data_IF_839334286241
#
_entry.id   IF_839334286241
#
_cell.length_a   1.000
_cell.length_b   1.000
_cell.length_c   1.000
_cell.angle_alpha   90.00
_cell.angle_beta   90.00
_cell.angle_gamma   90.00
#
_symmetry.space_group_name_H-M   'P 1'
#
loop_
_entity.id
_entity.type
_entity.pdbx_description
1 polymer ?
#
# COMPACT_ATOMS: atom_id res chain seq x y z
N UNK A 1 -31.22 20.73 -44.23
CA UNK A 1 -29.95 20.30 -45.22
C UNK A 1 -29.32 21.54 -44.70
N UNK A 2 -27.86 21.56 -44.90
CA UNK A 2 -27.04 20.71 -44.61
C UNK A 2 -25.96 21.06 -43.73
N UNK A 3 -25.44 20.01 -42.39
CA UNK A 3 -24.70 20.32 -41.58
C UNK A 3 -23.55 19.59 -42.36
N UNK A 4 -21.96 20.84 -42.49
CA UNK A 4 -21.37 20.24 -43.16
C UNK A 4 -20.27 19.62 -42.22
N UNK A 5 -20.19 18.44 -42.72
CA UNK A 5 -19.09 17.84 -41.15
C UNK A 5 -17.37 18.54 -41.97
N UNK A 6 -16.73 19.42 -40.64
CA UNK A 6 -15.71 19.76 -40.73
C UNK A 6 -14.82 18.44 -40.46
N UNK A 7 -14.32 17.53 -41.51
CA UNK A 7 -12.94 16.99 -41.77
C UNK A 7 -11.66 17.53 -40.66
N UNK A 8 -12.01 17.02 -39.70
CA UNK A 8 -10.70 17.37 -38.99
C UNK A 8 -9.29 17.54 -39.98
N UNK A 9 -8.89 18.41 -40.37
CA UNK A 9 -7.31 18.36 -40.84
C UNK A 9 -6.15 17.33 -40.59
N UNK A 10 -5.65 16.61 -41.23
CA UNK A 10 -4.43 15.49 -40.51
C UNK A 10 -3.64 16.41 -39.61
N UNK A 11 -3.20 17.87 -39.57
CA UNK A 11 -2.83 18.23 -39.07
C UNK A 11 -3.87 18.42 -37.23
N UNK A 12 -4.50 18.56 -37.18
CA UNK A 12 -5.08 18.34 -35.62
C UNK A 12 -5.35 17.08 -35.45
N UNK A 13 -5.90 16.17 -36.42
CA UNK A 13 -5.77 14.69 -36.27
C UNK A 13 -3.91 14.27 -35.27
N UNK A 14 -2.87 14.87 -36.14
CA UNK A 14 -1.68 14.56 -35.41
C UNK A 14 -1.73 15.58 -33.85
N UNK A 15 -1.79 16.74 -33.83
CA UNK A 15 -2.20 17.50 -32.48
C UNK A 15 -3.15 16.66 -31.65
N UNK A 16 -4.26 15.91 -32.08
CA UNK A 16 -4.90 15.33 -30.96
C UNK A 16 -4.48 14.15 -30.34
N UNK A 17 -3.41 13.86 -31.55
CA UNK A 17 -2.60 11.95 -30.85
C UNK A 17 -1.45 12.64 -30.36
N UNK A 18 -1.19 13.74 -29.97
CA UNK A 18 0.30 13.84 -29.82
C UNK A 18 -0.28 14.23 -27.94
N UNK A 19 -1.43 15.05 -28.14
CA UNK A 19 -1.91 15.22 -27.05
C UNK A 19 -2.54 14.30 -26.15
N UNK A 20 -3.21 13.32 -27.07
CA UNK A 20 -3.71 11.74 -26.46
C UNK A 20 -2.76 10.65 -25.82
N UNK A 21 -1.53 11.08 -26.28
CA UNK A 21 -0.05 10.34 -26.09
C UNK A 21 0.75 10.89 -24.97
N UNK A 22 0.43 12.33 -24.18
CA UNK A 22 0.69 13.34 -23.77
C UNK A 22 -0.24 12.80 -22.25
N UNK A 23 -1.65 12.78 -22.77
CA UNK A 23 -2.47 12.70 -21.37
C UNK A 23 -2.97 10.71 -21.07
N UNK A 24 -2.33 10.46 -21.81
CA UNK A 24 -2.06 8.86 -21.54
C UNK A 24 -0.45 9.02 -21.16
N UNK A 25 -0.60 9.11 -19.49
CA UNK A 25 0.25 8.91 -18.78
C UNK A 25 1.64 7.84 -18.99
N UNK A 26 2.07 8.36 -19.37
CA UNK A 26 3.73 8.05 -19.50
C UNK A 26 3.81 7.52 -18.02
N UNK A 27 3.65 6.32 -18.07
CA UNK A 27 4.03 6.00 -16.06
C UNK A 27 5.16 6.21 -16.15
N UNK A 28 5.05 7.08 -15.15
CA UNK A 28 5.49 7.58 -14.45
C UNK A 28 6.72 6.81 -13.82
N UNK A 29 8.41 6.43 -14.26
CA UNK A 29 8.54 5.50 -13.93
C UNK A 29 9.13 5.71 -12.30
N UNK A 30 8.66 4.45 -11.57
CA UNK A 30 8.17 4.34 -9.83
C UNK A 30 9.71 5.22 -9.36
N UNK A 31 9.78 6.34 -8.64
CA UNK A 31 10.48 6.88 -8.06
C UNK A 31 10.75 6.36 -6.75
N UNK A 32 12.47 6.31 -6.42
CA UNK A 32 12.07 6.05 -4.83
C UNK A 32 11.24 6.60 -3.37
N UNK A 33 10.47 7.85 -4.09
CA UNK A 33 9.86 8.63 -3.20
C UNK A 33 8.66 7.28 -3.20
N UNK A 34 8.24 6.92 -4.47
CA UNK A 34 6.78 6.20 -4.82
C UNK A 34 7.21 5.15 -3.92
N UNK A 35 8.28 4.59 -3.79
CA UNK A 35 8.38 2.79 -3.22
C UNK A 35 8.10 2.81 -2.04
N UNK A 36 9.03 4.34 -1.42
CA UNK A 36 8.90 4.68 0.18
C UNK A 36 7.58 5.23 0.39
N UNK A 37 6.94 5.64 -0.14
CA UNK A 37 4.99 6.05 0.24
C UNK A 37 4.44 4.35 -0.16
N UNK A 38 4.48 3.49 -0.86
CA UNK A 38 4.56 2.62 -0.61
C UNK A 38 4.71 1.83 0.41
N UNK A 39 5.78 1.29 0.80
CA UNK A 39 6.22 0.61 2.09
C UNK A 39 5.46 1.10 3.32
N UNK A 40 5.23 2.44 3.27
CA UNK A 40 4.94 3.10 4.47
C UNK A 40 3.03 2.81 4.84
N UNK A 41 2.92 2.60 3.20
CA UNK A 41 1.17 2.85 3.10
C UNK A 41 1.14 1.09 3.88
N UNK A 42 1.80 0.28 3.48
CA UNK A 42 1.86 -1.31 3.57
C UNK A 42 1.99 -1.17 5.00
N UNK A 43 2.93 -1.13 6.14
CA UNK A 43 3.29 -0.76 7.12
C UNK A 43 2.13 -0.28 8.04
N UNK A 44 1.81 0.64 7.53
CA UNK A 44 0.84 1.71 8.55
C UNK A 44 -0.64 0.65 8.88
N UNK A 45 -1.32 -0.22 7.86
CA UNK A 45 -2.14 -0.65 7.58
C UNK A 45 -1.99 -2.21 8.53
N UNK A 46 -0.88 -3.01 8.47
CA UNK A 46 -0.17 -4.11 9.09
C UNK A 46 -0.52 -3.70 10.54
N UNK A 47 0.40 -2.29 10.98
CA UNK A 47 0.12 -2.18 12.43
C UNK A 47 -0.97 -1.86 12.89
N UNK A 48 -1.78 -1.26 12.46
CA UNK A 48 -3.06 -1.04 12.66
C UNK A 48 -4.20 -2.24 12.42
N UNK A 49 -4.06 -3.27 11.22
CA UNK A 49 -4.88 -4.78 11.51
C UNK A 49 -3.79 -5.57 12.61
N UNK A 50 -2.63 -5.38 13.25
CA UNK A 50 -2.03 -6.02 14.24
C UNK A 50 -3.10 -5.17 15.67
N UNK A 51 -3.06 -4.39 15.77
CA UNK A 51 -3.90 -3.41 16.62
C UNK A 51 -5.28 -3.76 17.18
N UNK A 52 -5.90 -3.80 15.74
CA UNK A 52 -7.54 -4.24 16.16
C UNK A 52 -7.83 -5.92 16.08
N UNK A 53 -7.10 -6.56 15.36
CA UNK A 53 -7.34 -7.77 15.03
C UNK A 53 -6.40 -9.07 15.70
N UNK A 54 -5.11 -8.33 15.83
CA UNK A 54 -3.70 -9.40 16.99
C UNK A 54 -2.90 -9.54 15.66
N UNK A 55 -1.57 -9.58 16.69
CA UNK A 55 -0.63 -9.70 15.64
C UNK A 55 -0.47 -10.93 14.69
N UNK A 56 -0.70 -10.91 13.41
CA UNK A 56 -1.04 -12.09 12.61
C UNK A 56 -1.13 -11.87 10.87
N UNK A 57 -0.22 -12.15 10.27
CA UNK A 57 -0.18 -12.22 8.71
C UNK A 57 -2.03 -12.72 8.43
N UNK A 58 -2.69 -13.32 8.90
CA UNK A 58 -4.06 -13.73 8.35
C UNK A 58 -5.05 -12.65 8.90
N UNK A 59 -4.85 -11.92 10.26
CA UNK A 59 -5.46 -10.52 10.28
C UNK A 59 -5.16 -9.44 9.50
N UNK A 60 -4.77 -9.53 8.18
CA UNK A 60 -4.49 -8.21 7.42
C UNK A 60 -5.28 -8.32 6.53
N UNK A 61 -5.81 -7.99 5.90
CA UNK A 61 -6.72 -7.59 4.55
C UNK A 61 -5.65 -8.15 3.59
N UNK A 62 -6.52 -8.77 2.45
CA UNK A 62 -6.35 -9.49 1.40
C UNK A 62 -5.44 -8.54 0.32
N UNK A 63 -5.51 -7.57 0.14
CA UNK A 63 -4.76 -6.74 -0.85
C UNK A 63 -3.49 -5.97 -0.43
N UNK A 64 -3.67 -5.82 1.05
CA UNK A 64 -2.17 -4.84 1.43
C UNK A 64 -0.79 -6.25 1.95
N UNK A 65 -1.50 -7.42 2.07
CA UNK A 65 -0.83 -8.62 2.54
C UNK A 65 0.02 -9.27 1.27
N UNK A 66 -1.10 -9.12 0.70
CA UNK A 66 -0.31 -9.21 -1.37
C UNK A 66 1.06 -8.52 -1.49
N UNK A 67 0.52 -7.22 -1.38
CA UNK A 67 1.85 -6.16 -1.26
C UNK A 67 2.95 -6.38 -0.12
N UNK A 68 2.69 -6.40 1.07
CA UNK A 68 3.78 -6.94 1.70
C UNK A 68 4.66 -7.98 1.44
N UNK A 69 4.13 -9.30 0.63
CA UNK A 69 4.85 -9.83 0.39
C UNK A 69 5.39 -9.74 -1.16
N UNK A 70 4.59 -9.32 -2.09
CA UNK A 70 5.56 -8.69 -2.98
C UNK A 70 6.85 -7.65 -2.87
N UNK A 71 6.72 -6.79 -1.80
CA UNK A 71 7.74 -5.87 -0.94
C UNK A 71 8.83 -6.93 -0.32
N UNK A 72 8.36 -7.92 0.04
CA UNK A 72 9.66 -8.84 1.00
C UNK A 72 10.30 -9.36 -0.28
N UNK A 73 9.88 -9.60 -1.23
CA UNK A 73 10.14 -10.99 -2.68
C UNK A 73 10.88 -9.82 -2.88
N UNK A 74 11.14 -8.60 -3.28
CA UNK A 74 12.08 -7.32 -3.36
C UNK A 74 13.07 -7.04 -2.99
N UNK A 75 12.92 -7.67 -1.33
CA UNK A 75 14.00 -6.93 -0.12
C UNK A 75 13.94 -6.15 0.21
N UNK A 76 12.81 -5.46 0.45
CA UNK A 76 12.67 -4.41 1.03
C UNK A 76 12.80 -4.55 2.83
N UNK A 77 13.74 -4.67 3.43
CA UNK A 77 14.20 -4.43 4.89
C UNK A 77 12.80 -4.37 5.75
N UNK A 78 12.24 -3.15 5.50
CA UNK A 78 10.86 -2.41 6.51
C UNK A 78 10.10 -4.07 6.14
N UNK A 79 9.50 -4.59 5.32
CA UNK A 79 8.54 -5.36 4.90
C UNK A 79 9.18 -6.77 5.58
N UNK A 80 9.92 -7.13 5.72
CA UNK A 80 10.53 -8.19 5.70
C UNK A 80 10.87 -8.43 7.73
N UNK A 81 11.14 -6.95 8.15
CA UNK A 81 10.81 -6.87 9.57
C UNK A 81 9.42 -7.09 10.04
N UNK A 82 8.32 -6.63 9.36
CA UNK A 82 6.94 -6.51 9.59
C UNK A 82 6.57 -7.59 9.04
N UNK A 83 6.35 -8.57 8.57
CA UNK A 83 6.11 -10.15 8.11
C UNK A 83 6.84 -10.85 9.00
N UNK A 84 8.14 -11.13 9.52
CA UNK A 84 8.63 -12.20 10.80
C UNK A 84 7.57 -11.47 11.94
N UNK A 85 7.73 -10.20 12.02
CA UNK A 85 6.92 -9.60 13.72
C UNK A 85 5.22 -10.24 13.24
N UNK A 86 4.89 -10.09 11.98
CA UNK A 86 2.89 -11.05 12.07
C UNK A 86 3.57 -12.20 12.42
N UNK A 87 4.51 -12.82 12.30
CA UNK A 87 4.34 -14.91 11.53
C UNK A 87 4.79 -15.00 13.34
N UNK A 88 5.30 -14.34 14.44
CA UNK A 88 5.21 -14.40 15.67
C UNK A 88 7.02 -14.69 15.90
N UNK A 89 7.82 -14.25 15.35
CA UNK A 89 9.21 -14.30 15.27
C UNK A 89 8.96 -12.86 15.25
N UNK A 90 9.81 -12.34 17.10
CA UNK A 90 10.46 -11.66 18.06
C UNK A 90 11.47 -10.89 17.71
N UNK A 91 12.21 -12.38 17.28
CA UNK A 91 13.93 -12.05 17.17
C UNK A 91 14.47 -10.50 16.67
N UNK A 92 13.47 -9.36 15.60
CA UNK A 92 14.24 -8.02 15.26
C UNK A 92 13.20 -7.01 15.99
N UNK A 93 12.63 -7.47 17.38
CA UNK A 93 11.56 -6.02 18.01
C UNK A 93 13.02 -5.84 19.17
N UNK A 94 13.18 -4.55 19.63
CA UNK A 94 13.71 -4.19 20.31
C UNK A 94 12.56 -5.08 22.15
N UNK A 95 13.58 -5.39 22.97
CA UNK A 95 12.50 -5.81 23.93
C UNK A 95 11.99 -4.29 24.88
N UNK A 96 10.32 -4.72 24.72
CA UNK A 96 9.52 -3.70 25.38
C UNK A 96 8.47 -3.22 24.11
N UNK A 97 8.59 -3.85 22.95
CA UNK A 97 7.60 -3.38 22.00
C UNK A 97 6.81 -3.69 22.18
N UNK A 98 6.74 -5.07 22.35
CA UNK A 98 5.25 -6.04 22.37
C UNK A 98 4.36 -5.63 23.98
N UNK A 99 4.97 -4.67 24.86
CA UNK A 99 3.66 -4.16 25.84
C UNK A 99 2.81 -2.93 25.53
N UNK A 100 3.48 -2.25 24.41
CA UNK A 100 2.22 -1.36 23.81
C UNK A 100 1.36 -1.60 23.23
N UNK A 101 1.52 -3.22 22.73
CA UNK A 101 -0.16 -3.68 22.53
C UNK A 101 -0.79 -4.39 22.88
N UNK A 102 -0.60 -4.40 24.16
CA UNK A 102 -1.16 -5.19 25.22
C UNK A 102 -2.42 -3.86 25.96
N UNK A 103 -2.22 -3.14 25.44
CA UNK A 103 -3.05 -1.64 26.27
C UNK A 103 -5.00 -1.94 25.43
N UNK A 104 -5.01 -3.28 25.07
CA UNK A 104 -6.49 -2.98 24.68
C UNK A 104 -7.11 -4.69 25.01
N UNK A 105 -6.40 -5.22 26.38
CA UNK A 105 -7.55 -5.91 27.34
C UNK A 105 -8.20 -4.96 27.86
N UNK A 106 -9.20 -4.48 27.01
CA UNK A 106 -10.58 -4.21 27.83
C UNK A 106 -10.49 -4.62 29.02
N UNK A 107 -10.83 -4.09 30.35
CA UNK A 107 -11.16 -4.63 31.36
C UNK A 107 -12.18 -4.23 31.70
N UNK A 108 -13.26 -5.03 31.08
CA UNK A 108 -14.77 -5.30 31.07
C UNK A 108 -14.88 -5.35 32.51
N UNK A 109 -14.89 -4.25 33.61
CA UNK A 109 -15.28 -4.37 34.98
C UNK A 109 -16.64 -4.75 34.78
N UNK A 110 -16.99 -5.59 35.75
CA UNK A 110 -18.08 -6.53 36.01
C UNK A 110 -18.02 -5.15 37.63
N UNK A 111 -19.70 -4.83 37.55
CA UNK A 111 -19.56 -3.86 38.71
C UNK A 111 -21.46 -4.50 38.64
N UNK A 112 -21.75 -5.30 39.03
CA UNK A 112 -22.63 -5.88 40.11
C UNK A 112 -24.38 -5.51 40.24
#
# INVERSE_FOLDING_TARGET
MMQRGQSLLPEQTAAADALATELVGTSRPWTVDDHAAQVAMVVRIAIRSAQHRGVSLQSMLSIPRRRLLDLCDQGDPTCLVVRDWLLGNLAHLPDGFEGSFSIATVVDRGDA
#
